data_IF_035198005517
#
_entry.id   IF_035198005517
#
_cell.length_a   1.000
_cell.length_b   1.000
_cell.length_c   1.000
_cell.angle_alpha   90.00
_cell.angle_beta   90.00
_cell.angle_gamma   90.00
#
_symmetry.space_group_name_H-M   'P 1'
#
loop_
_entity.id
_entity.type
_entity.pdbx_description
1 polymer ?
#
# COMPACT_ATOMS: atom_id res chain seq x y z
N UNK A 1 -3.52 -48.80 -18.47
CA UNK A 1 -2.88 -47.61 -17.73
C UNK A 1 -2.28 -46.23 -17.74
N UNK A 2 -2.25 -45.97 -18.98
CA UNK A 2 -1.51 -44.60 -19.53
C UNK A 2 -2.65 -43.49 -19.36
N UNK A 3 -3.91 -43.53 -19.72
CA UNK A 3 -5.13 -42.31 -19.36
C UNK A 3 -5.11 -41.84 -18.55
N UNK A 4 -4.56 -42.28 -17.00
CA UNK A 4 -4.49 -41.34 -15.57
C UNK A 4 -3.47 -40.45 -15.63
N UNK A 5 -2.63 -40.63 -16.09
CA UNK A 5 -0.89 -38.96 -16.62
C UNK A 5 -1.79 -37.71 -17.19
N UNK A 6 -2.51 -37.89 -17.56
CA UNK A 6 -2.90 -37.00 -19.28
C UNK A 6 -4.18 -35.83 -18.38
N UNK A 7 -4.40 -35.67 -17.43
CA UNK A 7 -5.21 -35.05 -16.85
C UNK A 7 -4.64 -33.94 -15.31
N UNK A 8 -3.24 -34.52 -15.32
CA UNK A 8 -2.75 -33.18 -14.39
C UNK A 8 -1.72 -32.15 -14.40
N UNK A 9 -1.83 -32.04 -15.33
CA UNK A 9 -1.29 -31.00 -16.74
C UNK A 9 -1.64 -29.96 -17.36
N UNK A 10 -3.64 -29.70 -16.90
CA UNK A 10 -4.47 -28.71 -17.41
C UNK A 10 -4.59 -27.75 -16.31
N UNK A 11 -3.73 -27.97 -15.16
CA UNK A 11 -4.30 -26.66 -14.67
C UNK A 11 -3.43 -25.38 -14.45
N UNK A 12 -2.99 -25.09 -15.53
CA UNK A 12 -2.18 -23.80 -15.78
C UNK A 12 -3.38 -23.11 -16.04
N UNK A 13 -3.15 -21.92 -15.37
CA UNK A 13 -3.38 -20.32 -15.58
C UNK A 13 -4.83 -19.89 -15.23
N UNK A 14 -5.52 -21.06 -13.97
CA UNK A 14 -6.38 -20.07 -13.52
C UNK A 14 -5.90 -18.80 -13.09
N UNK A 15 -6.29 -17.63 -13.46
CA UNK A 15 -5.85 -16.08 -12.70
C UNK A 15 -6.74 -15.92 -11.42
N UNK A 16 -5.70 -16.14 -10.01
CA UNK A 16 -7.02 -15.49 -8.87
C UNK A 16 -7.43 -14.71 -8.67
N UNK A 17 -8.79 -14.36 -8.16
CA UNK A 17 -9.51 -13.43 -7.99
C UNK A 17 -9.69 -13.38 -6.20
N UNK A 18 -10.59 -12.05 -5.89
CA UNK A 18 -10.78 -11.89 -5.14
C UNK A 18 -11.89 -12.57 -4.40
N UNK A 19 -12.71 -13.16 -5.16
CA UNK A 19 -13.77 -14.32 -4.26
C UNK A 19 -12.56 -15.49 -4.25
N UNK A 20 -11.84 -16.22 -4.87
CA UNK A 20 -11.08 -17.44 -4.14
C UNK A 20 -10.31 -17.09 -2.64
N UNK A 21 -10.46 -15.56 -2.05
CA UNK A 21 -9.69 -15.54 -1.14
C UNK A 21 -10.48 -14.66 0.27
N UNK A 22 -11.60 -14.52 -0.05
CA UNK A 22 -13.10 -14.14 0.50
C UNK A 22 -13.67 -15.25 1.83
N UNK A 23 -13.36 -16.09 1.72
CA UNK A 23 -13.88 -17.21 3.21
C UNK A 23 -12.40 -16.98 3.81
N UNK A 24 -10.96 -16.80 3.61
CA UNK A 24 -10.10 -16.39 4.59
C UNK A 24 -10.36 -14.85 5.29
N UNK A 25 -10.87 -13.73 4.33
CA UNK A 25 -10.73 -12.05 4.90
C UNK A 25 -11.91 -12.35 5.84
N UNK A 26 -13.13 -12.71 5.30
CA UNK A 26 -14.23 -13.11 6.56
C UNK A 26 -14.07 -14.02 7.63
N UNK A 27 -13.44 -14.66 7.68
CA UNK A 27 -13.02 -15.56 8.91
C UNK A 27 -12.24 -14.98 9.92
N UNK A 28 -10.91 -14.26 8.77
CA UNK A 28 -10.06 -13.17 10.14
C UNK A 28 -11.04 -12.19 10.34
N UNK A 29 -11.56 -11.39 9.65
CA UNK A 29 -12.47 -10.13 10.06
C UNK A 29 -13.60 -10.90 11.32
N UNK A 30 -13.75 -12.05 12.05
CA UNK A 30 -14.84 -12.63 12.54
C UNK A 30 -13.95 -13.13 13.96
N UNK A 31 -13.07 -12.94 13.72
CA UNK A 31 -11.73 -13.94 14.61
C UNK A 31 -11.35 -12.53 15.53
N UNK A 32 -11.52 -11.40 14.57
CA UNK A 32 -11.09 -9.91 15.24
C UNK A 32 -12.26 -9.43 16.24
N UNK A 33 -13.24 -9.42 15.66
CA UNK A 33 -14.52 -9.54 16.03
C UNK A 33 -15.20 -9.75 17.62
N UNK A 34 -14.30 -11.41 17.14
CA UNK A 34 -14.87 -12.48 18.72
C UNK A 34 -13.61 -12.01 19.94
N UNK A 35 -12.59 -11.80 18.99
CA UNK A 35 -11.45 -11.23 20.34
C UNK A 35 -11.67 -9.80 20.86
N UNK A 36 -12.63 -9.18 20.35
CA UNK A 36 -13.27 -8.08 20.94
C UNK A 36 -14.28 -8.15 22.27
N UNK A 37 -14.70 -9.64 22.04
CA UNK A 37 -15.68 -10.09 23.41
C UNK A 37 -15.07 -10.64 23.99
N UNK A 38 -14.12 -11.95 23.81
CA UNK A 38 -13.63 -13.30 24.48
C UNK A 38 -12.49 -12.76 24.50
N UNK A 39 -11.84 -13.61 25.40
CA UNK A 39 -10.35 -13.90 25.72
C UNK A 39 -9.54 -14.58 24.57
N UNK A 40 -8.35 -14.37 24.03
CA UNK A 40 -8.21 -15.72 23.28
C UNK A 40 -8.30 -17.05 23.68
N UNK A 41 -8.54 -17.52 24.44
CA UNK A 41 -8.42 -18.67 25.07
C UNK A 41 -10.26 -19.55 25.31
N UNK A 42 -10.53 -18.58 24.90
CA UNK A 42 -12.24 -18.58 25.03
C UNK A 42 -12.35 -20.07 24.16
N UNK A 43 -13.49 -21.01 24.16
CA UNK A 43 -13.35 -21.97 22.91
C UNK A 43 -14.08 -21.72 21.23
N UNK A 44 -14.93 -20.94 21.63
CA UNK A 44 -15.33 -20.00 20.21
C UNK A 44 -13.97 -19.01 20.02
N UNK A 45 -13.42 -18.38 20.41
CA UNK A 45 -12.28 -17.58 19.79
C UNK A 45 -11.02 -18.85 19.61
N UNK A 46 -11.21 -19.75 19.86
CA UNK A 46 -10.18 -20.70 19.27
C UNK A 46 -10.54 -21.28 18.40
N UNK A 47 -11.68 -21.84 18.43
CA UNK A 47 -12.24 -22.21 17.17
C UNK A 47 -12.37 -21.45 16.13
N UNK A 48 -12.44 -20.56 16.03
CA UNK A 48 -12.54 -18.97 14.88
C UNK A 48 -11.31 -18.64 14.52
N UNK A 49 -10.28 -19.11 15.60
CA UNK A 49 -8.71 -19.22 14.89
C UNK A 49 -8.66 -20.46 14.27
N UNK A 50 -8.60 -21.28 14.46
CA UNK A 50 -8.61 -22.25 13.68
C UNK A 50 -9.14 -22.38 12.42
N UNK A 51 -10.38 -22.38 12.44
CA UNK A 51 -11.08 -21.98 11.15
C UNK A 51 -10.18 -20.90 10.25
N UNK A 52 -10.46 -19.66 10.56
CA UNK A 52 -9.07 -19.25 9.68
C UNK A 52 -7.98 -19.37 9.09
N UNK A 53 -7.16 -19.58 9.96
CA UNK A 53 -6.39 -21.08 9.89
C UNK A 53 -6.58 -21.83 8.72
N UNK A 54 -7.45 -22.97 9.00
CA UNK A 54 -7.61 -23.89 8.17
C UNK A 54 -8.30 -22.53 6.58
N UNK A 55 -8.59 -21.86 6.58
CA UNK A 55 -8.95 -20.49 5.37
C UNK A 55 -7.58 -20.44 4.53
N UNK A 56 -6.51 -19.87 5.43
CA UNK A 56 -5.51 -19.59 4.98
C UNK A 56 -4.93 -20.47 4.63
N UNK A 57 -4.74 -22.03 5.13
CA UNK A 57 -3.61 -23.09 4.30
C UNK A 57 -4.15 -23.13 2.72
N UNK A 58 -5.74 -23.29 2.85
CA UNK A 58 -6.02 -23.16 1.39
C UNK A 58 -5.74 -22.21 0.65
N UNK A 59 -5.32 -20.89 1.02
CA UNK A 59 -4.68 -19.62 -0.06
C UNK A 59 -3.50 -20.10 -0.01
N UNK A 60 -2.56 -20.87 1.17
CA UNK A 60 -1.21 -21.21 0.36
C UNK A 60 -0.79 -22.38 -0.66
N UNK A 61 -1.97 -23.40 0.04
CA UNK A 61 -2.51 -24.21 -1.91
C UNK A 61 -2.03 -23.63 -2.90
N UNK A 62 -3.07 -22.31 -3.01
CA UNK A 62 -3.55 -21.72 -4.39
C UNK A 62 -2.22 -20.70 -4.82
N UNK A 63 -1.55 -19.94 -3.88
CA UNK A 63 -0.44 -18.70 -4.18
C UNK A 63 1.03 -18.84 -3.35
N UNK A 64 1.33 -19.99 -2.67
CA UNK A 64 2.01 -19.94 -1.78
C UNK A 64 1.83 -18.88 -0.57
N UNK A 65 2.65 -17.71 -0.43
CA UNK A 65 2.97 -16.43 -0.45
C UNK A 65 1.56 -15.52 -0.34
N UNK A 66 0.78 -14.93 0.71
CA UNK A 66 -0.58 -14.14 0.83
C UNK A 66 -0.14 -12.99 1.09
N UNK A 67 -0.39 -11.91 0.32
CA UNK A 67 -0.16 -10.37 0.65
C UNK A 67 -1.45 -9.78 0.54
N UNK A 68 -2.11 -9.18 1.72
CA UNK A 68 -3.37 -8.19 1.22
C UNK A 68 -2.67 -6.80 1.29
N UNK A 69 -3.52 -6.10 0.75
CA UNK A 69 -2.53 -4.48 1.38
C UNK A 69 -4.55 -3.70 1.72
N UNK A 70 -4.07 -2.88 2.67
CA UNK A 70 -5.15 -2.07 3.17
C UNK A 70 -5.18 -0.26 2.40
N UNK A 71 -6.03 -0.36 1.85
CA UNK A 71 -6.28 1.23 1.65
C UNK A 71 -7.85 1.78 1.76
N UNK A 72 -8.13 2.96 1.70
CA UNK A 72 -9.28 3.21 1.70
C UNK A 72 -9.91 2.73 2.60
N UNK A 73 -9.71 2.59 3.39
CA UNK A 73 -10.93 1.03 4.61
C UNK A 73 -11.32 0.08 3.80
N UNK A 74 -10.32 -0.55 2.91
CA UNK A 74 -10.65 -1.98 2.16
C UNK A 74 -9.33 -2.73 2.26
N UNK A 75 -9.62 -4.06 2.28
CA UNK A 75 -8.72 -4.97 1.98
C UNK A 75 -8.55 -5.20 0.59
N UNK A 76 -7.26 -5.49 0.05
CA UNK A 76 -7.26 -5.30 -1.54
C UNK A 76 -6.61 -6.71 -1.22
N UNK A 77 -6.44 -7.64 -2.83
CA UNK A 77 -5.94 -8.34 -3.12
C UNK A 77 -5.33 -8.10 -4.27
N UNK A 78 -3.92 -9.10 -5.09
CA UNK A 78 -4.01 -8.23 -6.32
C UNK A 78 -4.06 -7.03 -6.75
N UNK A 79 -4.87 -5.98 -6.15
CA UNK A 79 -5.11 -4.37 -5.92
C UNK A 79 -6.96 -4.63 -6.24
N UNK A 80 -7.19 -5.58 -5.95
CA UNK A 80 -8.57 -5.41 -6.27
C UNK A 80 -9.34 -5.98 -4.82
N UNK A 81 -10.75 -5.18 -4.45
CA UNK A 81 -10.86 -4.82 -3.10
C UNK A 81 -11.92 -6.69 -2.91
N UNK A 82 -11.43 -6.87 -1.64
CA UNK A 82 -12.64 -8.14 -1.54
C UNK A 82 -13.32 -7.87 -0.49
N UNK A 83 -14.58 -7.99 -0.84
CA UNK A 83 -15.87 -8.09 -0.13
C UNK A 83 -16.12 -5.99 0.98
N UNK A 84 -16.33 -5.53 -0.08
CA UNK A 84 -16.25 -4.10 -0.08
C UNK A 84 -17.80 -3.73 0.61
N UNK A 85 -18.37 -4.64 0.67
CA UNK A 85 -20.11 -4.49 1.06
C UNK A 85 -19.88 -5.00 2.83
N UNK A 86 -19.33 -5.75 3.16
CA UNK A 86 -19.13 -6.61 4.37
C UNK A 86 -18.48 -5.44 5.29
N UNK A 87 -19.29 -4.72 6.42
CA UNK A 87 -19.07 -3.77 7.37
C UNK A 87 -17.87 -4.30 8.42
N UNK A 88 -17.95 -5.29 8.57
CA UNK A 88 -16.93 -6.10 9.12
C UNK A 88 -15.53 -6.04 8.89
N UNK A 89 -15.38 -6.04 7.44
CA UNK A 89 -14.20 -5.96 6.63
C UNK A 89 -13.84 -4.57 6.64
N UNK A 90 -14.58 -3.48 6.27
CA UNK A 90 -14.28 -2.15 6.62
C UNK A 90 -13.73 -1.97 8.21
N UNK A 91 -14.53 -2.22 8.92
CA UNK A 91 -14.28 -1.93 10.45
C UNK A 91 -13.21 -2.53 10.57
N UNK A 92 -12.42 -3.57 9.95
CA UNK A 92 -10.91 -4.49 10.39
C UNK A 92 -9.70 -3.38 9.32
N UNK A 93 -10.05 -3.23 8.07
CA UNK A 93 -9.47 -2.28 7.47
C UNK A 93 -9.08 -0.46 8.10
N UNK A 94 -9.94 0.08 8.86
CA UNK A 94 -9.89 0.82 9.57
C UNK A 94 -8.92 0.59 11.00
N UNK A 95 -9.08 -0.46 11.88
CA UNK A 95 -8.15 -0.90 12.64
C UNK A 95 -6.64 -1.00 11.63
N UNK A 96 -6.54 -1.75 11.01
CA UNK A 96 -5.04 -1.68 10.46
C UNK A 96 -4.88 -0.26 10.06
N UNK A 97 -5.13 0.81 9.28
CA UNK A 97 -4.99 2.09 9.13
C UNK A 97 -4.83 2.52 10.50
N UNK A 98 -5.34 2.85 11.93
CA UNK A 98 -5.13 3.35 12.72
C UNK A 98 -3.54 3.23 13.42
N UNK A 99 -3.39 1.74 13.36
CA UNK A 99 -2.21 1.24 13.73
C UNK A 99 -0.84 1.24 12.50
N UNK A 100 -1.52 2.21 11.54
CA UNK A 100 -0.29 2.16 10.50
C UNK A 100 0.26 1.55 9.61
N UNK A 101 -0.70 0.27 10.00
CA UNK A 101 -0.32 -0.50 9.02
C UNK A 101 -1.10 -0.78 7.44
N UNK A 102 -0.33 -0.33 5.79
CA UNK A 102 -0.74 -0.32 4.98
C UNK A 102 -0.75 -2.15 4.28
N UNK A 103 -0.05 -2.76 4.44
CA UNK A 103 -0.10 -4.12 3.76
C UNK A 103 0.40 -5.24 5.22
N UNK A 104 0.08 -6.68 5.15
CA UNK A 104 0.05 -7.72 5.61
C UNK A 104 0.57 -8.74 4.50
N UNK A 105 1.86 -9.40 4.98
CA UNK A 105 2.40 -11.13 4.25
C UNK A 105 2.29 -11.66 4.77
N UNK A 106 1.37 -12.54 4.96
CA UNK A 106 1.74 -14.40 5.61
C UNK A 106 2.83 -14.83 4.59
N UNK A 107 3.56 -15.69 5.30
CA UNK A 107 4.38 -16.57 4.74
C UNK A 107 4.23 -17.87 4.78
N UNK A 108 4.51 -18.78 3.17
CA UNK A 108 3.56 -20.53 3.47
C UNK A 108 4.46 -21.28 4.58
N UNK A 109 5.44 -20.79 5.46
CA UNK A 109 6.06 -21.19 6.33
C UNK A 109 5.52 -21.08 7.84
N UNK A 110 4.62 -19.75 7.55
CA UNK A 110 3.77 -19.76 8.97
C UNK A 110 3.31 -20.92 9.74
N UNK A 111 3.15 -21.14 11.24
CA UNK A 111 2.74 -22.09 11.98
C UNK A 111 1.09 -21.35 12.52
N UNK A 112 0.74 -22.44 13.06
CA UNK A 112 -0.66 -22.11 13.95
C UNK A 112 -0.44 -21.50 15.12
N UNK A 113 0.46 -21.82 15.48
CA UNK A 113 0.92 -20.78 17.27
C UNK A 113 1.80 -19.57 16.86
N UNK A 114 2.38 -19.56 15.49
CA UNK A 114 2.61 -17.67 14.94
C UNK A 114 1.33 -17.08 14.70
N UNK A 115 0.58 -17.65 13.47
CA UNK A 115 -0.88 -17.14 13.38
C UNK A 115 -2.13 -17.13 14.39
N UNK A 116 -1.99 -17.99 15.75
CA UNK A 116 -2.52 -17.27 17.07
C UNK A 116 -2.12 -16.53 17.47
N UNK A 117 -0.88 -16.47 17.62
CA UNK A 117 -0.12 -15.10 18.67
C UNK A 117 0.24 -13.89 18.03
N UNK A 118 -0.14 -13.93 16.72
CA UNK A 118 -0.37 -12.46 15.88
C UNK A 118 -1.71 -12.07 16.17
N UNK A 119 -2.83 -12.91 16.25
CA UNK A 119 -4.09 -11.98 16.58
C UNK A 119 -3.70 -11.65 18.13
N UNK A 120 -3.50 -12.27 19.43
CA UNK A 120 -3.06 -11.56 20.39
C UNK A 120 -2.17 -10.77 20.29
N UNK A 121 -2.06 -10.27 19.59
CA UNK A 121 -0.95 -9.05 19.76
C UNK A 121 -1.80 -7.85 18.72
N UNK A 122 -2.50 -8.29 17.31
CA UNK A 122 -3.05 -7.71 16.43
C UNK A 122 -4.24 -7.11 17.35
N UNK A 123 -5.06 -7.47 18.22
CA UNK A 123 -6.32 -7.29 18.72
C UNK A 123 -6.08 -6.58 20.22
N UNK A 124 -4.73 -5.65 20.79
CA UNK A 124 -4.78 -4.77 21.59
C UNK A 124 -5.20 -3.22 20.93
N UNK A 125 -5.18 -2.50 21.64
CA UNK A 125 -5.34 -0.99 21.86
C UNK A 125 -4.20 -0.46 20.51
N UNK A 126 -4.75 0.43 19.56
CA UNK A 126 -3.43 1.54 18.91
C UNK A 126 -2.98 2.12 19.80
N UNK A 127 -3.34 2.42 20.67
CA UNK A 127 -2.14 3.44 21.62
C UNK A 127 -1.01 2.34 22.49
N UNK A 128 -1.71 1.49 23.11
CA UNK A 128 -0.78 -0.11 23.58
C UNK A 128 -0.05 -0.19 22.56
N UNK A 129 -0.31 -0.32 21.08
CA UNK A 129 0.72 -0.64 19.84
C UNK A 129 1.87 0.30 19.40
N UNK A 130 1.32 1.69 19.72
CA UNK A 130 1.93 2.63 19.77
C UNK A 130 3.68 2.95 20.90
N UNK A 131 2.61 2.78 21.56
CA UNK A 131 3.67 3.31 22.87
C UNK A 131 4.59 1.41 22.97
N UNK A 132 4.17 0.55 22.67
CA UNK A 132 5.39 -1.06 22.06
C UNK A 132 6.11 -0.31 21.34
N UNK A 133 6.57 0.89 20.39
CA UNK A 133 6.98 1.33 19.16
C UNK A 133 6.43 0.34 17.66
N UNK A 134 5.10 0.26 17.79
CA UNK A 134 4.46 0.03 16.78
C UNK A 134 4.43 -1.72 16.52
N UNK A 135 3.80 -2.01 15.57
CA UNK A 135 3.34 -3.74 15.44
C UNK A 135 4.75 -4.41 14.90
N UNK A 136 5.79 -3.66 14.33
CA UNK A 136 6.78 -4.32 13.70
C UNK A 136 7.75 -4.60 15.27
N UNK A 137 8.04 -3.74 16.40
CA UNK A 137 8.17 -3.95 17.40
C UNK A 137 7.85 -5.29 18.58
N UNK A 138 6.12 -5.40 18.79
CA UNK A 138 5.63 -6.38 19.68
C UNK A 138 5.78 -7.89 18.59
N UNK A 139 5.71 -7.41 16.98
CA UNK A 139 6.08 -8.77 16.32
C UNK A 139 7.55 -9.56 16.31
N UNK A 140 8.65 -8.56 16.39
CA UNK A 140 9.87 -8.96 16.97
C UNK A 140 9.82 -9.57 17.88
N UNK A 141 9.18 -8.77 18.90
CA UNK A 141 9.31 -9.57 20.32
C UNK A 141 8.39 -10.79 20.90
N UNK A 142 7.36 -10.94 19.84
CA UNK A 142 6.77 -12.79 19.78
C UNK A 142 7.90 -13.54 18.90
N UNK A 143 8.55 -12.94 18.55
CA UNK A 143 9.28 -14.26 17.55
C UNK A 143 8.65 -14.29 16.40
N UNK A 144 7.51 -13.49 16.03
CA UNK A 144 6.71 -14.16 14.48
C UNK A 144 7.52 -13.70 13.57
N UNK A 145 7.93 -14.84 12.43
CA UNK A 145 8.69 -14.71 11.54
C UNK A 145 7.86 -14.94 10.33
N UNK A 146 7.08 -15.35 10.22
CA UNK A 146 6.23 -16.09 9.29
C UNK A 146 4.98 -14.80 8.48
N UNK A 147 4.70 -13.45 9.35
CA UNK A 147 3.95 -12.39 9.04
C UNK A 147 4.95 -11.19 9.18
N UNK A 148 4.86 -10.52 7.96
CA UNK A 148 5.52 -9.01 8.20
C UNK A 148 4.24 -8.11 7.94
N UNK A 149 4.61 -7.06 7.89
CA UNK A 149 3.65 -5.71 7.79
C UNK A 149 4.20 -4.76 6.92
N UNK A 150 3.62 -3.84 5.76
CA UNK A 150 4.03 -3.02 5.26
C UNK A 150 5.34 -3.38 4.31
N UNK A 151 5.00 -4.60 3.86
CA UNK A 151 5.87 -5.00 2.76
C UNK A 151 5.67 -4.53 1.83
N UNK A 152 6.43 -3.54 0.93
CA UNK A 152 6.13 -3.14 -0.38
C UNK A 152 5.85 -3.87 -1.67
N UNK A 153 4.38 -4.10 -1.99
CA UNK A 153 3.97 -4.72 -3.36
C UNK A 153 4.17 -3.70 -4.53
N UNK A 154 5.35 -4.32 -5.10
CA UNK A 154 5.76 -3.45 -6.83
C UNK A 154 4.66 -4.56 -7.12
N UNK A 155 3.58 -4.49 -7.70
CA UNK A 155 2.71 -4.80 -8.91
C UNK A 155 3.45 -4.84 -10.37
N UNK A 156 3.53 -5.61 -10.87
CA UNK A 156 4.06 -5.36 -12.25
C UNK A 156 2.57 -4.93 -13.14
N UNK A 157 2.86 -3.82 -13.40
CA UNK A 157 2.32 -2.38 -14.35
C UNK A 157 1.99 -3.28 -15.75
N UNK A 158 0.72 -3.65 -16.00
CA UNK A 158 0.39 -3.89 -17.03
C UNK A 158 -0.03 -2.40 -17.58
N UNK A 159 -0.52 -2.27 -18.74
CA UNK A 159 -0.45 -0.76 -19.45
C UNK A 159 -1.93 -0.28 -18.87
N UNK A 160 -2.63 -0.94 -18.22
CA UNK A 160 -4.12 -0.32 -18.12
C UNK A 160 -4.33 -0.23 -16.46
N UNK A 161 -3.35 -0.20 -15.50
CA UNK A 161 -3.70 -0.23 -14.43
C UNK A 161 -2.63 1.08 -13.99
N UNK A 162 -2.68 2.72 -13.88
CA UNK A 162 -2.56 3.43 -13.10
C UNK A 162 -2.24 3.66 -11.90
N UNK A 163 -1.17 3.64 -11.28
CA UNK A 163 -0.67 3.85 -9.89
C UNK A 163 0.69 4.53 -9.71
N UNK A 164 0.20 5.92 -9.25
CA UNK A 164 1.31 6.73 -8.97
C UNK A 164 2.03 6.39 -7.63
N UNK A 165 3.31 6.95 -7.11
CA UNK A 165 4.07 6.94 -6.07
C UNK A 165 4.21 8.24 -5.77
N UNK A 166 4.63 8.89 -4.89
CA UNK A 166 4.14 9.12 -3.63
C UNK A 166 4.03 10.24 -3.23
N UNK A 167 3.39 10.72 -1.61
CA UNK A 167 2.68 11.38 -1.46
C UNK A 167 1.63 12.67 -1.69
N UNK A 168 0.31 12.23 -0.82
CA UNK A 168 -0.84 13.14 -1.15
C UNK A 168 -1.44 12.85 -1.88
N UNK A 169 -2.58 12.34 -1.91
CA UNK A 169 -4.37 12.81 -2.50
C UNK A 169 -3.98 12.42 -4.30
N UNK A 170 -5.30 11.54 -4.31
CA UNK A 170 -6.46 11.34 -5.29
C UNK A 170 -6.34 10.22 -6.35
N UNK A 171 -7.48 9.47 -5.87
CA UNK A 171 -8.32 9.10 -6.71
C UNK A 171 -8.50 8.74 -8.25
N UNK A 172 -9.06 8.11 -8.65
CA UNK A 172 -9.55 8.16 -10.38
C UNK A 172 -10.53 6.33 -10.37
N UNK A 173 -11.82 5.98 -10.99
CA UNK A 173 -13.02 6.88 -11.17
C UNK A 173 -13.89 5.80 -10.85
N UNK A 174 -15.00 6.52 -9.97
CA UNK A 174 -15.95 6.29 -9.61
C UNK A 174 -17.48 7.76 -9.84
N UNK A 175 -18.35 6.90 -11.14
CA UNK A 175 -19.07 7.81 -11.37
C UNK A 175 -19.67 8.34 -10.32
N UNK A 176 -19.84 10.27 -10.81
CA UNK A 176 -20.35 11.18 -10.00
C UNK A 176 -21.02 11.05 -8.91
N UNK A 177 -20.57 10.41 -7.68
CA UNK A 177 -21.32 10.04 -6.43
C UNK A 177 -21.23 11.78 -5.73
N UNK A 178 -22.61 12.33 -6.18
CA UNK A 178 -22.88 13.35 -5.12
C UNK A 178 -21.94 13.11 -4.21
N UNK A 179 -21.27 14.65 -3.65
CA UNK A 179 -20.32 14.28 -1.87
C UNK A 179 -21.05 13.44 -1.05
N UNK A 180 -20.85 12.74 -0.49
CA UNK A 180 -22.13 12.17 0.56
C UNK A 180 -21.36 12.97 1.75
N UNK A 181 -21.72 14.37 1.78
CA UNK A 181 -22.02 15.15 3.59
C UNK A 181 -23.02 13.66 4.11
N UNK A 182 -21.85 13.63 4.81
CA UNK A 182 -21.70 12.93 6.30
C UNK A 182 -21.85 15.05 6.83
N UNK A 183 -22.75 14.99 6.89
CA UNK A 183 -23.13 16.91 7.40
C UNK A 183 -21.94 16.62 8.75
N UNK A 184 -21.33 17.70 7.86
CA UNK A 184 -20.61 18.23 8.41
C UNK A 184 -21.49 19.12 9.07
N UNK A 185 -22.25 19.05 10.15
CA UNK A 185 -22.75 20.40 10.38
C UNK A 185 -21.90 21.51 10.44
N UNK A 186 -22.33 22.50 9.79
CA UNK A 186 -21.74 23.55 9.52
C UNK A 186 -20.85 24.10 10.46
N UNK A 187 -19.75 24.33 10.41
CA UNK A 187 -19.26 25.04 11.29
C UNK A 187 -20.10 25.98 11.98
N UNK A 188 -20.91 26.65 11.45
CA UNK A 188 -21.67 27.38 11.63
C UNK A 188 -22.56 26.98 13.34
N UNK A 189 -23.35 25.51 12.95
CA UNK A 189 -23.81 24.78 14.08
C UNK A 189 -22.99 24.60 15.41
N UNK A 190 -21.41 24.22 14.88
CA UNK A 190 -20.79 24.16 16.07
C UNK A 190 -20.29 24.95 17.03
N UNK A 191 -20.08 26.57 16.07
CA UNK A 191 -19.96 27.76 16.55
C UNK A 191 -21.15 28.39 17.30
N UNK A 192 -22.37 28.24 16.94
CA UNK A 192 -23.68 28.12 17.61
C UNK A 192 -23.98 27.50 18.75
N UNK A 193 -23.43 25.82 18.77
CA UNK A 193 -23.41 25.43 20.23
C UNK A 193 -22.87 25.73 20.97
N UNK A 194 -21.30 26.01 20.88
CA UNK A 194 -20.28 26.57 21.98
C UNK A 194 -21.03 28.11 22.12
N UNK A 195 -21.43 28.91 21.29
CA UNK A 195 -21.44 29.94 21.87
C UNK A 195 -23.04 29.92 22.54
N UNK A 196 -23.81 28.96 22.69
CA UNK A 196 -24.84 29.14 23.68
C UNK A 196 -24.35 28.56 24.96
N UNK A 197 -23.53 27.54 24.78
CA UNK A 197 -22.47 26.55 26.05
C UNK A 197 -22.03 27.40 26.92
N UNK A 198 -20.97 28.26 26.14
CA UNK A 198 -20.08 28.94 27.00
C UNK A 198 -20.09 30.36 26.45
N UNK A 199 -21.17 31.26 25.98
CA UNK A 199 -21.40 32.48 26.58
C UNK A 199 -22.50 32.92 26.24
N UNK A 200 -23.04 32.91 27.39
CA UNK A 200 -24.47 33.33 27.94
C UNK A 200 -24.76 34.77 28.16
N UNK A 201 -23.95 35.33 27.95
CA UNK A 201 -23.72 37.11 28.52
C UNK A 201 -24.17 37.50 26.92
N UNK A 202 -23.61 37.44 25.99
CA UNK A 202 -23.59 38.06 25.13
C UNK A 202 -24.71 38.20 23.97
N UNK A 203 -24.99 39.19 23.69
CA UNK A 203 -26.44 39.74 23.20
C UNK A 203 -26.71 39.17 21.60
N UNK A 204 -27.91 38.78 21.98
CA UNK A 204 -28.47 37.72 20.35
C UNK A 204 -27.92 38.58 19.03
N UNK A 205 -28.44 39.42 18.85
CA UNK A 205 -28.37 39.87 17.47
C UNK A 205 -26.53 40.36 17.18
N UNK A 206 -25.30 40.53 18.28
CA UNK A 206 -23.97 40.24 17.81
C UNK A 206 -23.47 38.65 17.76
N UNK A 207 -24.48 38.03 18.23
CA UNK A 207 -24.33 36.14 18.57
C UNK A 207 -24.18 36.46 16.92
N UNK A 208 -26.07 37.09 16.64
CA UNK A 208 -26.28 35.86 15.29
C UNK A 208 -25.06 36.98 14.07
N UNK A 209 -24.64 37.88 14.32
CA UNK A 209 -23.87 38.48 13.13
C UNK A 209 -22.42 37.80 13.32
N UNK A 210 -21.70 37.41 14.72
CA UNK A 210 -20.55 36.45 14.68
C UNK A 210 -20.79 35.39 14.01
N UNK A 211 -21.86 34.47 14.03
CA UNK A 211 -22.24 33.14 13.15
C UNK A 211 -21.90 33.56 11.64
N UNK A 212 -22.73 34.51 11.48
CA UNK A 212 -23.08 35.05 9.88
C UNK A 212 -21.58 35.30 9.82
N UNK A 213 -20.84 36.03 10.32
CA UNK A 213 -19.55 36.37 9.86
C UNK A 213 -18.62 35.18 9.25
N UNK A 214 -18.73 34.38 10.18
CA UNK A 214 -17.62 33.18 10.62
C UNK A 214 -18.40 32.01 9.46
N UNK A 215 -19.83 32.20 9.28
CA UNK A 215 -19.78 31.67 8.01
C UNK A 215 -19.22 31.92 6.62
N UNK A 216 -19.42 33.21 6.20
CA UNK A 216 -18.66 33.44 5.31
C UNK A 216 -17.59 33.27 5.33
N UNK A 217 -16.46 33.72 6.05
CA UNK A 217 -15.12 33.17 6.06
C UNK A 217 -14.76 32.14 5.67
N UNK A 218 -15.92 30.73 6.16
CA UNK A 218 -15.32 29.29 6.11
C UNK A 218 -15.71 29.30 4.75
N UNK A 219 -16.97 29.42 4.58
CA UNK A 219 -17.74 29.58 2.51
C UNK A 219 -16.26 29.92 1.44
N UNK A 220 -16.04 31.09 2.17
CA UNK A 220 -14.95 31.61 1.53
C UNK A 220 -13.05 30.79 1.47
N UNK A 221 -13.05 30.06 2.82
CA UNK A 221 -11.53 29.83 2.74
C UNK A 221 -11.83 28.03 2.18
N UNK A 222 -13.54 27.71 2.39
CA UNK A 222 -13.51 26.39 1.33
C UNK A 222 -13.46 26.71 0.08
N UNK A 223 -14.13 28.03 -0.53
CA UNK A 223 -14.09 28.22 -2.15
C UNK A 223 -12.51 27.89 -2.32
N UNK A 224 -11.81 28.70 -1.53
CA UNK A 224 -10.26 28.94 -2.18
C UNK A 224 -9.51 27.36 -1.85
N UNK A 225 -9.88 26.60 -1.22
CA UNK A 225 -9.35 25.39 -1.20
C UNK A 225 -9.44 24.64 -1.88
N UNK A 226 -10.71 24.76 -2.44
CA UNK A 226 -11.73 23.89 -4.03
C UNK A 226 -10.97 24.31 -5.08
N UNK A 227 -10.23 25.71 -5.24
CA UNK A 227 -10.04 26.37 -6.81
C UNK A 227 -8.67 25.87 -6.43
N UNK A 228 -7.47 25.69 -5.19
CA UNK A 228 -6.31 25.43 -5.23
C UNK A 228 -6.28 23.36 -5.93
N UNK A 229 -7.27 22.83 -4.94
CA UNK A 229 -7.65 21.42 -5.71
C UNK A 229 -7.46 21.47 -6.55
N UNK A 230 -8.23 22.02 -7.92
CA UNK A 230 -8.78 22.02 -8.74
C UNK A 230 -7.15 22.52 -9.24
N UNK A 231 -6.69 23.88 -9.63
CA UNK A 231 -5.08 23.91 -10.04
C UNK A 231 -4.38 22.62 -9.87
N UNK A 232 -4.05 21.84 -8.91
CA UNK A 232 -3.49 20.84 -8.57
C UNK A 232 -3.73 20.01 -9.44
N UNK A 233 -4.76 19.36 -9.45
CA UNK A 233 -5.06 18.52 -10.12
C UNK A 233 -5.39 18.29 -12.00
N UNK A 234 -5.40 19.76 -12.30
CA UNK A 234 -4.65 19.95 -13.64
C UNK A 234 -3.17 19.61 -13.79
N UNK A 235 -2.22 20.37 -12.67
CA UNK A 235 -0.90 20.02 -12.88
C UNK A 235 -0.33 18.35 -12.90
N UNK A 236 -1.19 17.81 -12.14
CA UNK A 236 -0.95 16.61 -11.98
C UNK A 236 -1.26 15.41 -12.92
N UNK A 237 -2.25 16.07 -13.73
CA UNK A 237 -2.47 15.68 -15.12
C UNK A 237 -1.67 15.69 -16.30
N UNK A 238 -0.99 16.61 -16.48
CA UNK A 238 -0.19 17.22 -17.15
C UNK A 238 1.38 16.90 -16.47
N UNK A 239 1.69 16.42 -15.77
CA UNK A 239 2.66 15.40 -15.48
C UNK A 239 2.81 14.15 -15.55
N UNK A 240 1.46 13.84 -14.83
CA UNK A 240 1.11 12.12 -16.03
C UNK A 240 1.21 12.00 -17.20
N UNK A 241 1.26 12.83 -18.26
CA UNK A 241 1.17 12.81 -19.30
C UNK A 241 2.54 12.84 -20.32
N UNK A 242 3.23 14.02 -19.74
CA UNK A 242 4.87 13.75 -19.51
C UNK A 242 5.19 12.69 -19.37
N UNK A 243 5.17 12.27 -18.43
CA UNK A 243 5.49 10.65 -17.84
C UNK A 243 4.95 9.97 -18.73
N UNK A 244 4.19 9.40 -19.22
CA UNK A 244 3.54 8.45 -20.48
C UNK A 244 4.31 8.55 -21.40
N UNK A 245 4.50 9.84 -22.04
CA UNK A 245 5.48 9.96 -23.01
C UNK A 245 6.92 10.22 -23.11
N UNK A 246 7.22 10.14 -21.80
CA UNK A 246 8.99 9.77 -21.85
C UNK A 246 8.87 8.03 -21.63
N UNK A 247 7.93 7.34 -20.78
CA UNK A 247 7.71 5.69 -20.74
C UNK A 247 7.67 5.17 -22.23
N UNK A 248 6.81 5.61 -23.18
CA UNK A 248 6.67 5.19 -24.74
C UNK A 248 8.16 5.87 -25.29
N UNK A 249 8.90 6.44 -25.08
CA UNK A 249 10.33 6.77 -25.74
C UNK A 249 11.26 5.60 -25.20
N UNK A 250 11.49 5.37 -23.73
CA UNK A 250 11.88 4.51 -23.17
C UNK A 250 11.91 3.18 -23.83
N UNK A 251 10.70 2.72 -24.44
CA UNK A 251 10.08 1.31 -24.61
C UNK A 251 10.40 1.47 -26.01
N UNK A 252 10.03 2.33 -26.95
CA UNK A 252 10.40 2.14 -28.52
C UNK A 252 12.57 2.36 -28.47
N UNK A 253 13.20 2.98 -27.53
CA UNK A 253 14.47 2.96 -27.64
C UNK A 253 15.11 1.77 -26.74
N UNK A 254 14.50 1.08 -26.24
CA UNK A 254 14.74 0.18 -25.41
C UNK A 254 16.20 0.50 -24.36
N UNK A 255 15.71 1.77 -23.73
CA UNK A 255 16.65 1.82 -23.13
C UNK A 255 15.96 1.79 -21.39
N UNK A 256 16.49 1.48 -20.37
CA UNK A 256 16.69 1.45 -19.11
C UNK A 256 17.42 2.12 -18.37
N UNK A 257 17.35 2.37 -16.93
CA UNK A 257 17.60 3.28 -16.41
C UNK A 257 17.52 3.14 -14.53
N UNK A 258 18.83 3.44 -13.87
CA UNK A 258 18.69 3.38 -12.65
C UNK A 258 19.20 4.17 -11.81
N UNK A 259 18.38 5.13 -10.55
CA UNK A 259 18.86 5.43 -9.72
C UNK A 259 19.17 5.35 -8.30
N UNK A 260 20.17 5.90 -7.90
CA UNK A 260 20.86 5.26 -6.42
C UNK A 260 21.02 6.79 -5.87
N UNK A 261 20.60 6.95 -4.29
CA UNK A 261 20.52 7.77 -3.24
C UNK A 261 22.11 7.71 -2.88
N UNK A 262 21.86 8.90 -2.48
CA UNK A 262 23.38 8.99 -1.15
C UNK A 262 23.72 8.37 -0.40
N UNK A 263 22.99 7.07 0.18
CA UNK A 263 23.59 6.08 0.92
C UNK A 263 23.52 4.91 0.10
N UNK A 264 23.78 4.72 -1.07
CA UNK A 264 23.95 3.76 -2.06
C UNK A 264 22.73 3.02 -1.84
N UNK A 265 21.36 3.10 -2.13
CA UNK A 265 20.41 2.27 -2.42
C UNK A 265 19.76 2.69 -3.55
N UNK A 266 19.16 1.51 -4.02
CA UNK A 266 18.49 2.01 -5.52
C UNK A 266 17.25 2.95 -5.15
N UNK A 267 16.95 3.85 -5.66
CA UNK A 267 15.60 4.62 -5.36
C UNK A 267 14.73 4.57 -6.81
N UNK A 268 14.96 4.32 -8.00
CA UNK A 268 14.30 4.00 -9.23
C UNK A 268 14.83 3.35 -9.72
N UNK A 269 14.36 2.84 -10.96
CA UNK A 269 14.80 1.35 -11.80
C UNK A 269 13.91 1.38 -12.87
N UNK A 270 13.98 1.49 -13.94
CA UNK A 270 13.06 1.45 -14.98
C UNK A 270 14.03 0.37 -16.16
N UNK A 271 13.16 -0.43 -16.81
CA UNK A 271 13.48 -1.84 -17.07
C UNK A 271 14.55 -2.80 -16.60
N UNK A 272 14.50 -2.33 -15.31
CA UNK A 272 16.00 -3.13 -14.34
C UNK A 272 15.81 -4.93 -14.62
N UNK A 273 14.60 -5.49 -15.07
CA UNK A 273 14.27 -6.72 -15.19
C UNK A 273 14.73 -7.20 -16.32
N UNK A 274 15.78 -6.40 -17.06
CA UNK A 274 16.22 -6.40 -18.53
C UNK A 274 17.74 -6.49 -17.64
N UNK A 275 18.13 -6.34 -16.88
CA UNK A 275 19.70 -6.71 -16.33
C UNK A 275 19.92 -8.32 -15.11
N UNK A 276 20.40 -8.80 -15.78
CA UNK A 276 20.73 -9.90 -15.20
C UNK A 276 20.78 -9.88 -13.55
N UNK A 277 20.61 -8.99 -13.05
CA UNK A 277 20.61 -8.83 -11.44
C UNK A 277 19.09 -8.70 -10.93
N UNK A 278 19.19 -9.12 -9.52
CA UNK A 278 17.91 -8.77 -8.49
C UNK A 278 17.62 -7.05 -8.32
N UNK A 279 17.51 -6.40 -8.66
CA UNK A 279 17.44 -4.72 -7.95
C UNK A 279 16.15 -4.67 -7.22
N UNK A 280 16.44 -4.78 -6.11
CA UNK A 280 15.43 -3.71 -5.04
C UNK A 280 15.31 -2.83 -4.93
N UNK A 281 14.10 -2.26 -4.67
CA UNK A 281 14.33 -0.58 -4.24
C UNK A 281 14.25 -0.30 -2.96
N UNK A 282 15.30 0.63 -2.70
CA UNK A 282 15.91 0.70 -1.15
C UNK A 282 16.45 -0.46 -0.60
N UNK A 283 17.14 -1.49 -1.32
CA UNK A 283 17.82 -2.20 -1.03
C UNK A 283 19.56 -1.55 -1.92
N UNK A 284 20.94 -1.71 -1.58
CA UNK A 284 21.72 -1.68 -1.94
C UNK A 284 22.26 -2.40 -3.03
N UNK A 285 23.08 -1.74 -4.64
CA UNK A 285 23.10 -2.31 -5.55
C UNK A 285 23.50 -3.45 -5.40
N UNK A 286 23.41 -5.02 -6.03
CA UNK A 286 24.23 -6.40 -6.27
C UNK A 286 25.68 -5.77 -5.77
N UNK A 287 26.75 -6.70 -5.23
CA UNK A 287 27.80 -6.52 -4.85
C UNK A 287 28.32 -6.86 -6.62
N UNK A 288 28.02 -7.85 -7.49
CA UNK A 288 28.49 -8.16 -8.17
C UNK A 288 28.53 -7.33 -9.85
N UNK A 289 27.12 -6.59 -9.57
CA UNK A 289 27.09 -5.60 -10.54
C UNK A 289 27.82 -4.36 -10.36
N UNK A 290 27.89 -3.94 -8.82
CA UNK A 290 29.19 -2.53 -8.44
C UNK A 290 30.38 -3.00 -8.57
N UNK A 291 30.84 -4.68 -8.68
CA UNK A 291 32.23 -4.96 -8.97
C UNK A 291 32.65 -4.56 -10.79
N UNK A 292 31.58 -5.37 -11.24
CA UNK A 292 31.82 -4.90 -12.97
C UNK A 292 31.48 -3.55 -13.39
N UNK A 293 30.98 -3.04 -12.80
CA UNK A 293 30.79 -1.41 -13.02
C UNK A 293 31.80 -0.69 -12.87
N UNK A 294 32.97 -1.05 -11.46
CA UNK A 294 33.84 -0.23 -11.37
C UNK A 294 34.92 0.05 -12.36
N UNK A 295 35.10 -1.14 -13.49
CA UNK A 295 35.65 -1.42 -14.63
C UNK A 295 35.50 -0.20 -15.66
N UNK A 296 34.34 0.35 -15.85
CA UNK A 296 33.51 0.76 -16.63
C UNK A 296 34.07 2.35 -17.26
N UNK A 297 34.93 1.98 -18.16
CA UNK A 297 35.36 3.23 -18.71
C UNK A 297 33.97 4.23 -20.07
N UNK A 298 33.86 5.97 -19.94
CA UNK A 298 33.24 6.29 -20.41
C UNK A 298 33.71 6.04 -22.12
N UNK A 299 34.30 5.85 -22.79
CA UNK A 299 35.12 5.59 -23.44
C UNK A 299 35.17 4.90 -24.46
N UNK A 300 34.61 3.47 -23.48
CA UNK A 300 34.33 1.93 -24.17
C UNK A 300 33.19 1.19 -23.94
N UNK A 301 32.48 0.98 -24.62
CA UNK A 301 31.51 -0.12 -24.78
C UNK A 301 31.52 -1.00 -23.19
N UNK A 302 30.31 -0.96 -22.97
CA UNK A 302 30.45 -2.38 -21.60
C UNK A 302 29.06 -3.18 -21.71
N UNK A 303 29.18 -4.30 -21.87
CA UNK A 303 27.62 -5.73 -22.35
C UNK A 303 28.11 -6.21 -20.68
N UNK A 304 26.95 -6.39 -20.30
CA UNK A 304 27.13 -7.32 -19.19
C UNK A 304 25.65 -7.81 -20.05
N UNK A 305 26.13 -9.28 -20.14
CA UNK A 305 25.04 -10.59 -20.82
C UNK A 305 24.31 -9.42 -22.18
N UNK A 306 22.87 -9.43 -22.18
CA UNK A 306 22.52 -9.15 -23.37
C UNK A 306 21.80 -7.21 -23.04
N UNK A 307 22.59 -6.66 -22.17
CA UNK A 307 22.39 -4.95 -21.63
C UNK A 307 23.81 -4.68 -22.20
N UNK A 308 23.96 -3.49 -22.91
CA UNK A 308 24.98 -2.45 -23.08
C UNK A 308 24.84 -1.34 -22.25
N UNK A 309 25.68 -1.48 -21.48
CA UNK A 309 25.93 -0.01 -20.34
C UNK A 309 26.33 1.17 -20.91
N UNK A 310 25.16 2.33 -21.34
CA UNK A 310 25.83 3.22 -21.86
C UNK A 310 26.60 4.15 -21.11
N UNK A 311 26.28 4.22 -19.82
CA UNK A 311 26.53 5.51 -19.00
C UNK A 311 26.42 5.12 -17.39
N UNK A 312 26.88 5.70 -16.84
CA UNK A 312 27.67 4.94 -15.32
C UNK A 312 28.05 6.53 -14.59
N UNK A 313 26.70 7.69 -14.30
CA UNK A 313 27.48 8.78 -13.42
C UNK A 313 27.84 8.32 -12.43
N UNK A 314 28.31 8.86 -11.58
CA UNK A 314 29.08 8.49 -10.47
C UNK A 314 29.26 10.25 -9.62
N UNK A 315 29.44 10.30 -8.65
CA UNK A 315 29.54 11.51 -7.49
C UNK A 315 30.68 11.91 -7.37
N UNK A 316 31.74 13.25 -6.58
CA UNK A 316 33.24 13.19 -6.61
C UNK A 316 33.38 12.25 -5.75
N UNK A 317 32.91 11.30 -5.25
CA UNK A 317 33.45 10.49 -4.27
C UNK A 317 33.50 9.15 -5.04
N UNK A 318 33.41 8.98 -6.56
CA UNK A 318 33.55 8.05 -7.26
C UNK A 318 32.34 7.37 -6.80
N UNK A 319 31.17 7.30 -6.13
CA UNK A 319 30.19 6.22 -5.76
C UNK A 319 29.00 6.26 -7.26
N UNK A 320 28.20 5.44 -7.51
CA UNK A 320 27.19 5.43 -8.30
C UNK A 320 26.21 6.38 -8.33
N UNK A 321 25.58 7.01 -8.59
CA UNK A 321 24.42 7.52 -8.77
C UNK A 321 23.32 6.91 -9.89
N UNK A 322 23.76 7.01 -10.69
CA UNK A 322 22.97 6.97 -12.00
C UNK A 322 23.58 5.61 -13.19
N UNK A 323 22.62 4.72 -13.67
CA UNK A 323 23.52 3.75 -14.56
C UNK A 323 22.16 4.19 -15.61
N UNK A 324 22.41 4.18 -16.98
CA UNK A 324 22.05 4.13 -17.92
C UNK A 324 22.55 3.07 -19.03
N UNK A 325 21.09 2.43 -19.87
CA UNK A 325 21.69 1.00 -20.43
C UNK A 325 20.61 0.67 -21.92
N UNK A 326 21.22 -0.09 -22.79
CA UNK A 326 20.52 -0.22 -23.45
C UNK A 326 20.49 -1.95 -23.83
N UNK A 327 19.39 -2.09 -23.63
CA UNK A 327 18.62 -3.87 -23.82
C UNK A 327 18.67 -4.11 -25.46
N UNK A 328 18.57 -5.54 -25.62
CA UNK A 328 17.91 -5.73 -26.97
C UNK A 328 16.78 -6.33 -26.93
#
# INVERSE_FOLDING_TARGET
MEEDRNQQARQGDRKLSPADISPFVKSLCLTYSQLAYYPETHPVTVNQMKGAWGELQKVFGMVGDLTLSIADSKILFIGQSVEEKNTAVVKFSRYFESIQVGSIKFKKSLDYEEFASFFSLFCKDPQTIKDAGGIDALVKSKKITGISFNTTVYKVITEDEKIIGKAEKVGGEAKPRKPRTKTLQPIAERIQQKLDSEFKDIHDKDRTRLVEYLNNVYVREIKKIEEKNEDLADEISEIREVIQNIEEVFDETNLGFILIDRKQKVCFVEHGHKIPFDLMLNEPLPEPLVEQLSGFKDTEPFKIDDVNIMQVTRDPRKRIKAILFQYE
#
